data_IF_965011558208
#
_entry.id   IF_965011558208
#
_cell.length_a   1.000
_cell.length_b   1.000
_cell.length_c   1.000
_cell.angle_alpha   90.00
_cell.angle_beta   90.00
_cell.angle_gamma   90.00
#
_symmetry.space_group_name_H-M   'P 1'
#
loop_
_entity.id
_entity.type
_entity.pdbx_description
1 polymer ?
#
# COMPACT_ATOMS: atom_id res chain seq x y z
N UNK A 1 22.17 6.76 20.87
CA UNK A 1 20.50 6.68 20.37
C UNK A 1 20.94 6.57 18.60
N UNK A 2 20.44 5.29 18.41
CA UNK A 2 19.92 5.29 16.23
C UNK A 2 18.80 5.45 16.23
N UNK A 3 18.47 5.60 14.95
CA UNK A 3 17.42 5.89 14.43
C UNK A 3 16.33 4.67 14.71
N UNK A 4 16.76 3.52 14.36
CA UNK A 4 15.80 2.27 14.71
C UNK A 4 15.23 2.14 16.16
N UNK A 5 16.60 2.18 17.28
CA UNK A 5 16.11 1.94 18.36
C UNK A 5 15.12 2.82 18.73
N UNK A 6 14.99 4.23 18.16
CA UNK A 6 14.27 5.28 18.51
C UNK A 6 12.88 5.26 18.20
N UNK A 7 12.51 4.57 16.58
CA UNK A 7 11.01 3.77 16.00
C UNK A 7 10.92 2.38 16.90
N UNK A 8 11.69 1.74 17.07
CA UNK A 8 11.17 0.33 18.01
C UNK A 8 11.00 1.10 19.62
N UNK A 9 11.39 1.78 20.07
CA UNK A 9 11.32 2.59 21.47
C UNK A 9 9.46 3.33 21.34
N UNK A 10 9.49 3.95 20.34
CA UNK A 10 8.39 4.67 19.88
C UNK A 10 6.91 3.76 19.44
N UNK A 11 7.21 3.04 19.02
CA UNK A 11 6.31 1.74 18.69
C UNK A 11 6.30 0.82 20.12
N UNK A 12 7.27 0.07 21.08
CA UNK A 12 6.72 -0.15 22.01
C UNK A 12 5.85 0.21 22.75
N UNK A 13 6.28 1.82 22.64
CA UNK A 13 5.22 2.53 24.20
C UNK A 13 3.94 3.20 23.65
N UNK A 14 3.41 2.80 21.98
CA UNK A 14 2.37 2.86 21.33
C UNK A 14 1.94 1.73 21.95
N UNK A 15 1.83 0.65 21.62
CA UNK A 15 1.95 -0.59 21.95
C UNK A 15 0.63 -0.97 23.35
N UNK A 16 1.81 -0.43 24.06
CA UNK A 16 1.79 -0.17 25.73
C UNK A 16 0.32 0.79 25.75
N UNK A 17 0.32 1.57 25.69
CA UNK A 17 -0.52 2.29 25.83
C UNK A 17 -2.23 1.62 25.04
N UNK A 18 -1.61 0.83 23.79
CA UNK A 18 -2.82 0.26 23.39
C UNK A 18 -3.60 -0.65 24.13
N UNK A 19 -2.94 -1.48 24.87
CA UNK A 19 -3.29 -2.25 26.09
C UNK A 19 -3.71 -1.91 27.34
N UNK A 20 -3.78 -0.63 27.74
CA UNK A 20 -4.29 0.32 28.65
C UNK A 20 -5.78 0.81 28.35
N UNK A 21 -5.98 1.25 26.88
CA UNK A 21 -7.16 1.37 26.12
C UNK A 21 -7.86 0.13 26.43
N UNK A 22 -7.05 -0.90 25.74
CA UNK A 22 -8.23 -2.06 25.38
C UNK A 22 -9.14 -2.55 26.93
N UNK A 23 -8.17 -2.40 27.90
CA UNK A 23 -8.62 -2.14 29.11
C UNK A 23 -9.76 -1.71 29.50
N UNK A 24 -9.36 -0.52 29.92
CA UNK A 24 -10.57 0.08 29.83
C UNK A 24 -12.02 0.62 28.99
N UNK A 25 -11.64 0.37 27.76
CA UNK A 25 -13.18 -0.47 26.69
C UNK A 25 -13.13 -1.62 27.14
N UNK A 26 -12.81 -2.81 27.54
CA UNK A 26 -13.09 -3.85 28.27
C UNK A 26 -14.00 -3.59 29.49
N UNK A 27 -13.93 -2.77 30.75
CA UNK A 27 -14.71 -2.23 31.43
C UNK A 27 -15.73 -1.39 31.38
N UNK A 28 -15.59 -0.48 29.96
CA UNK A 28 -17.08 0.51 29.82
C UNK A 28 -17.77 -0.50 29.31
N UNK A 29 -17.01 -1.97 28.82
CA UNK A 29 -17.88 -3.29 28.00
C UNK A 29 -18.68 -2.34 26.21
N UNK A 30 -17.70 -1.70 25.96
CA UNK A 30 -17.05 -1.57 24.80
C UNK A 30 -16.92 -2.65 23.50
N UNK A 31 -15.84 -3.01 24.34
CA UNK A 31 -15.29 -4.56 23.55
C UNK A 31 -15.62 -5.41 24.39
N UNK A 32 -16.28 -7.21 24.07
CA UNK A 32 -16.77 -8.16 24.58
C UNK A 32 -15.39 -8.84 24.84
N UNK A 33 -15.08 -9.93 25.99
CA UNK A 33 -14.05 -10.57 26.96
C UNK A 33 -13.83 -11.02 25.79
N UNK A 34 -14.51 -11.80 25.41
CA UNK A 34 -13.52 -12.96 24.28
C UNK A 34 -12.59 -12.20 22.99
N UNK A 35 -13.13 -10.99 22.59
CA UNK A 35 -12.32 -10.28 21.43
C UNK A 35 -11.53 -9.49 22.32
N UNK A 36 -11.70 -8.84 23.71
CA UNK A 36 -10.64 -7.83 24.57
C UNK A 36 -9.55 -9.42 24.82
N UNK A 37 -9.92 -10.78 24.96
CA UNK A 37 -8.65 -11.42 25.36
C UNK A 37 -7.84 -11.94 23.86
N UNK A 38 -8.24 -12.03 22.83
CA UNK A 38 -7.55 -12.05 21.73
C UNK A 38 -6.79 -10.53 20.93
N UNK A 39 -7.33 -9.71 21.56
CA UNK A 39 -6.89 -8.46 20.75
C UNK A 39 -5.78 -8.31 22.44
N UNK A 40 -5.73 -8.90 23.21
CA UNK A 40 -4.10 -8.60 24.13
C UNK A 40 -3.41 -9.26 24.19
N UNK A 41 -3.78 -10.52 23.20
CA UNK A 41 -2.96 -11.52 23.32
C UNK A 41 -1.47 -11.31 21.94
N UNK A 42 -2.30 -10.63 21.40
CA UNK A 42 -1.39 -10.17 20.12
C UNK A 42 -0.99 -9.03 20.34
N UNK A 43 -1.43 -7.90 21.04
CA UNK A 43 -0.42 -7.17 21.64
C UNK A 43 0.74 -7.64 22.37
N UNK A 44 0.49 -8.19 23.27
CA UNK A 44 1.58 -8.72 24.14
C UNK A 44 2.46 -9.79 23.05
N UNK A 45 2.06 -10.57 22.54
CA UNK A 45 3.19 -10.93 21.55
C UNK A 45 3.90 -10.00 20.33
N UNK A 46 3.71 -9.00 19.98
CA UNK A 46 4.18 -7.58 19.33
C UNK A 46 4.76 -6.97 20.41
N UNK A 47 4.87 -6.93 21.41
CA UNK A 47 5.40 -6.21 22.86
C UNK A 47 6.98 -6.92 22.96
N UNK A 48 6.33 -8.42 22.92
CA UNK A 48 7.28 -9.33 23.28
C UNK A 48 8.91 -9.38 22.31
N UNK A 49 8.19 -9.20 21.00
CA UNK A 49 9.18 -8.98 19.68
C UNK A 49 10.08 -7.41 19.69
N UNK A 50 9.13 -6.58 19.74
CA UNK A 50 9.96 -5.56 20.14
C UNK A 50 10.58 -5.23 21.17
N UNK A 51 10.48 -5.83 22.49
CA UNK A 51 11.46 -5.85 23.40
C UNK A 51 13.14 -7.12 23.19
N UNK A 52 12.32 -8.03 22.32
CA UNK A 52 13.66 -8.71 21.80
C UNK A 52 14.50 -7.70 20.69
N UNK A 53 13.98 -7.39 19.78
CA UNK A 53 14.84 -6.09 18.99
C UNK A 53 15.15 -5.37 19.44
N UNK A 54 14.58 -4.85 20.60
CA UNK A 54 15.41 -3.62 21.51
C UNK A 54 17.04 -4.28 22.56
N UNK A 55 16.91 -5.23 22.27
CA UNK A 55 18.15 -6.14 23.30
C UNK A 55 18.94 -5.93 22.36
N UNK A 56 18.92 -5.76 20.69
CA UNK A 56 20.15 -5.94 19.68
C UNK A 56 20.60 -4.87 19.57
N UNK A 57 19.47 -3.49 19.88
CA UNK A 57 20.13 -2.01 19.82
C UNK A 57 20.31 -1.85 21.06
N UNK A 58 20.88 -2.18 22.13
CA UNK A 58 21.50 -1.63 23.26
C UNK A 58 21.44 0.01 23.24
N UNK A 59 21.16 0.39 24.40
CA UNK A 59 21.29 1.58 24.48
C UNK A 59 22.67 2.33 24.85
N UNK A 60 23.11 2.99 24.02
CA UNK A 60 24.63 3.44 24.00
C UNK A 60 24.62 4.28 25.90
N UNK A 61 25.66 3.77 26.43
CA UNK A 61 26.48 4.40 27.76
C UNK A 61 26.19 5.57 27.61
N UNK A 62 25.65 6.81 28.01
CA UNK A 62 25.94 8.01 27.76
C UNK A 62 27.40 8.28 28.25
N UNK A 63 27.84 8.58 27.07
CA UNK A 63 29.51 9.29 27.85
C UNK A 63 29.44 10.53 28.12
N UNK A 64 29.06 10.90 28.95
CA UNK A 64 29.46 12.04 29.98
C UNK A 64 30.65 12.35 29.44
N UNK A 65 31.06 13.48 28.97
CA UNK A 65 32.95 13.17 28.77
C UNK A 65 33.73 13.66 29.88
N UNK A 66 34.17 12.35 30.40
CA UNK A 66 35.27 12.58 31.21
C UNK A 66 36.13 14.02 30.78
N UNK A 67 36.31 14.54 31.98
CA UNK A 67 37.66 15.64 31.54
C UNK A 67 38.94 15.19 30.97
N UNK A 68 39.59 15.78 30.41
CA UNK A 68 40.64 15.30 29.47
C UNK A 68 41.67 15.83 30.65
N UNK A 69 42.27 15.00 30.69
CA UNK A 69 44.00 14.54 31.32
C UNK A 69 44.46 15.90 30.46
N UNK A 70 45.90 16.48 31.00
CA UNK A 70 46.21 17.18 30.68
C UNK A 70 47.83 16.78 29.31
N UNK A 71 47.37 16.93 28.32
CA UNK A 71 48.99 16.97 27.81
C UNK A 71 49.63 15.62 27.08
N UNK A 72 49.57 15.28 25.97
CA UNK A 72 50.94 14.53 25.33
C UNK A 72 50.37 14.71 23.92
N UNK A 73 51.27 15.04 23.00
CA UNK A 73 51.66 15.54 21.60
C UNK A 73 51.13 14.74 20.65
N UNK A 74 50.95 14.97 19.63
CA UNK A 74 50.38 13.94 18.74
C UNK A 74 51.18 13.34 17.81
N UNK A 75 51.32 11.80 17.53
CA UNK A 75 51.99 11.13 16.62
C UNK A 75 51.28 10.38 15.68
N UNK A 76 51.60 9.82 14.42
CA UNK A 76 50.92 9.59 13.29
C UNK A 76 50.32 8.29 13.62
N UNK A 77 49.08 8.36 12.53
CA UNK A 77 48.49 7.05 12.18
C UNK A 77 49.02 6.19 11.38
N UNK A 78 48.81 4.73 11.64
CA UNK A 78 48.91 3.66 10.22
C UNK A 78 47.99 3.11 9.96
N UNK A 79 47.56 3.33 8.13
CA UNK A 79 46.54 3.33 7.72
C UNK A 79 46.33 1.76 7.69
N UNK A 80 45.16 1.24 7.83
CA UNK A 80 44.32 -0.33 8.04
C UNK A 80 44.04 -0.25 6.78
N UNK A 81 43.79 -1.29 5.50
CA UNK A 81 43.28 -1.55 4.88
C UNK A 81 41.64 -1.96 4.68
N UNK A 82 41.14 -1.75 3.34
CA UNK A 82 39.96 -1.98 2.85
C UNK A 82 39.61 -3.51 3.05
N UNK A 83 38.09 -3.99 4.09
CA UNK A 83 38.16 -5.47 3.70
C UNK A 83 36.56 -5.35 2.92
N UNK A 84 36.62 -6.81 1.82
CA UNK A 84 35.38 -6.88 1.09
C UNK A 84 34.25 -7.02 2.04
N UNK A 85 33.20 -6.80 0.77
CA UNK A 85 31.63 -7.29 0.94
C UNK A 85 31.79 -8.84 1.03
N UNK A 86 31.20 -8.91 1.88
CA UNK A 86 29.79 -10.60 1.83
C UNK A 86 28.82 -10.50 2.52
N UNK A 87 27.49 -11.18 1.86
CA UNK A 87 26.50 -12.39 1.87
C UNK A 87 25.74 -11.72 2.87
N UNK A 88 23.94 -11.10 2.03
CA UNK A 88 23.04 -10.83 2.96
C UNK A 88 22.20 -12.64 2.32
N UNK A 89 22.67 -12.86 3.73
CA UNK A 89 21.99 -14.22 4.24
C UNK A 89 20.31 -13.89 4.34
N UNK A 90 19.92 -13.89 2.87
CA UNK A 90 18.36 -14.18 2.88
C UNK A 90 17.58 -14.96 3.76
N UNK A 91 17.16 -14.93 5.36
CA UNK A 91 15.95 -15.77 5.91
C UNK A 91 15.15 -15.74 5.65
N UNK A 92 14.38 -16.03 5.06
CA UNK A 92 13.00 -16.08 4.09
C UNK A 92 12.34 -17.08 4.86
N UNK A 93 11.57 -16.01 6.11
CA UNK A 93 10.61 -16.62 7.21
C UNK A 93 9.37 -17.11 6.45
N UNK A 94 8.88 -17.82 6.11
CA UNK A 94 7.92 -18.44 6.03
C UNK A 94 7.06 -18.13 6.81
N UNK A 95 6.01 -17.28 6.76
CA UNK A 95 4.73 -17.48 7.73
C UNK A 95 3.70 -17.02 6.88
N UNK A 96 3.20 -18.28 6.55
CA UNK A 96 1.77 -18.67 5.67
C UNK A 96 1.50 -19.24 7.06
N UNK A 97 0.43 -18.93 7.42
CA UNK A 97 -0.03 -19.63 8.57
C UNK A 97 -1.87 -19.08 9.18
N UNK A 98 -1.25 -17.77 9.90
CA UNK A 98 -1.84 -16.93 11.12
C UNK A 98 -3.41 -16.80 10.68
N UNK A 99 -3.44 -16.45 9.37
CA UNK A 99 -4.36 -15.58 8.45
C UNK A 99 -5.37 -16.37 7.56
N UNK A 100 -5.49 -17.85 7.38
CA UNK A 100 -6.27 -18.72 7.18
C UNK A 100 -7.43 -19.13 8.20
N UNK A 101 -6.92 -19.24 9.58
CA UNK A 101 -7.78 -19.43 10.91
C UNK A 101 -9.00 -17.79 11.35
N UNK A 102 -9.23 -17.23 10.38
CA UNK A 102 -9.98 -16.41 10.87
C UNK A 102 -11.02 -16.68 9.85
N UNK A 103 -10.78 -16.82 9.10
CA UNK A 103 -12.35 -17.52 8.36
C UNK A 103 -12.83 -18.90 8.30
N UNK A 104 -12.01 -19.71 9.09
CA UNK A 104 -12.18 -21.11 9.32
C UNK A 104 -13.82 -20.89 10.35
N UNK A 105 -13.62 -20.08 11.29
CA UNK A 105 -14.65 -20.28 12.24
C UNK A 105 -15.42 -19.28 12.95
N UNK A 106 -16.15 -18.70 11.53
CA UNK A 106 -17.41 -18.47 11.77
C UNK A 106 -19.26 -19.23 11.36
N UNK A 107 -18.30 -20.53 11.24
CA UNK A 107 -19.33 -21.22 10.72
C UNK A 107 -19.88 -22.40 11.80
N UNK A 108 -20.08 -22.33 12.90
CA UNK A 108 -20.72 -23.46 13.71
C UNK A 108 -22.11 -22.76 14.89
N UNK A 109 -23.49 -23.18 14.25
CA UNK A 109 -24.51 -22.57 15.33
C UNK A 109 -25.30 -21.32 14.68
N UNK A 110 -26.32 -22.12 14.05
CA UNK A 110 -27.54 -23.53 13.78
C UNK A 110 -28.18 -22.98 12.78
N UNK A 111 -28.71 -24.94 12.35
CA UNK A 111 -29.88 -24.37 10.77
C UNK A 111 -29.77 -24.69 10.12
N UNK A 112 -29.80 -26.21 9.24
CA UNK A 112 -30.65 -26.58 8.43
C UNK A 112 -30.26 -26.50 6.98
N UNK A 113 -29.45 -27.11 6.29
CA UNK A 113 -29.69 -27.32 4.84
C UNK A 113 -28.93 -27.37 4.08
N UNK A 114 -28.58 -28.52 3.03
CA UNK A 114 -27.82 -29.11 2.15
C UNK A 114 -26.47 -29.53 2.04
N UNK A 115 -25.90 -30.09 2.26
CA UNK A 115 -24.23 -30.76 2.05
C UNK A 115 -23.98 -30.54 0.73
N UNK A 116 -23.53 -29.80 0.31
CA UNK A 116 -22.27 -29.85 -1.17
C UNK A 116 -20.62 -29.99 -0.63
N UNK A 117 -20.62 -31.39 -0.52
CA UNK A 117 -19.24 -31.92 -0.64
C UNK A 117 -18.31 -31.34 -1.25
N UNK A 118 -17.60 -30.17 -1.60
CA UNK A 118 -16.57 -29.83 -2.13
C UNK A 118 -15.05 -31.41 -1.82
N UNK A 119 -15.55 -32.30 -2.56
CA UNK A 119 -14.59 -33.66 -2.94
C UNK A 119 -13.27 -32.55 -3.62
N UNK A 120 -12.01 -32.17 -2.79
CA UNK A 120 -11.42 -31.49 -3.31
C UNK A 120 -10.45 -32.79 -3.95
N UNK A 121 -10.02 -32.39 -5.99
CA UNK A 121 -9.67 -32.69 -6.90
C UNK A 121 -8.02 -33.08 -6.54
N UNK A 122 -7.43 -34.09 -7.03
CA UNK A 122 -5.74 -33.60 -6.53
C UNK A 122 -5.48 -33.10 -7.73
N UNK A 123 -4.87 -31.84 -7.77
CA UNK A 123 -4.24 -31.35 -8.96
C UNK A 123 -4.42 -29.64 -9.06
N UNK A 124 -4.44 -28.89 -8.19
CA UNK A 124 -4.45 -27.31 -8.08
C UNK A 124 -3.59 -27.00 -7.44
N UNK A 125 -2.53 -25.86 -7.96
CA UNK A 125 -1.30 -25.42 -7.64
C UNK A 125 -1.91 -24.69 -6.00
N UNK A 126 -0.74 -24.39 -5.40
CA UNK A 126 -1.21 -23.44 -4.55
C UNK A 126 -0.66 -22.03 -4.93
N UNK A 127 -1.66 -21.29 -5.09
CA UNK A 127 -1.52 -19.99 -5.09
C UNK A 127 -2.33 -18.91 -5.53
N UNK A 128 -3.36 -19.04 -4.66
CA UNK A 128 -4.11 -17.71 -4.60
C UNK A 128 -5.04 -17.55 -3.37
N UNK A 129 -4.11 -16.41 -2.37
CA UNK A 129 -4.46 -15.80 -1.39
C UNK A 129 -5.93 -15.27 -2.14
N UNK A 130 -7.65 -15.21 -2.19
CA UNK A 130 -8.15 -14.52 -2.37
C UNK A 130 -8.75 -13.64 -1.17
N UNK A 131 -8.16 -12.81 -1.09
CA UNK A 131 -8.25 -11.44 0.49
C UNK A 131 -8.94 -10.59 -0.38
N UNK A 132 -9.97 -10.37 -0.15
CA UNK A 132 -10.92 -8.95 -0.58
C UNK A 132 -9.93 -8.03 0.01
N UNK A 133 -9.58 -6.80 -0.95
CA UNK A 133 -8.83 -5.75 -0.68
C UNK A 133 -10.23 -4.97 0.21
N UNK A 134 -11.03 -4.60 0.01
CA UNK A 134 -12.25 -3.89 0.07
C UNK A 134 -12.37 -4.12 1.93
N UNK A 135 -11.81 -5.59 2.04
CA UNK A 135 -12.80 -6.23 3.44
C UNK A 135 -11.37 -6.06 4.35
N UNK A 136 -10.54 -5.30 4.06
CA UNK A 136 -9.01 -4.89 4.86
C UNK A 136 -8.90 -3.62 5.03
N UNK A 137 -9.06 -3.36 6.76
CA UNK A 137 -8.44 -1.67 6.57
C UNK A 137 -7.40 -1.33 6.03
N UNK A 138 -7.00 0.35 6.00
CA UNK A 138 -5.99 0.50 5.22
C UNK A 138 -4.33 0.19 6.24
N UNK A 139 -4.57 0.04 7.50
CA UNK A 139 -3.29 -0.28 8.32
C UNK A 139 -2.92 -1.71 8.53
N UNK A 140 -4.11 -2.44 7.93
CA UNK A 140 -3.84 -4.11 7.86
C UNK A 140 -3.88 -4.36 6.38
N UNK A 141 -3.81 -3.28 5.76
CA UNK A 141 -3.15 -3.46 4.05
C UNK A 141 -1.98 -2.89 3.77
N UNK A 142 -1.13 -2.17 4.97
CA UNK A 142 0.19 -1.41 5.02
C UNK A 142 0.66 -2.74 5.19
N UNK A 143 0.16 -2.83 6.42
CA UNK A 143 1.32 -4.12 7.01
C UNK A 143 1.42 -5.57 6.38
N UNK A 144 0.30 -5.82 5.63
CA UNK A 144 0.15 -6.74 4.23
C UNK A 144 1.20 -6.58 3.26
N UNK A 145 1.36 -4.89 2.89
CA UNK A 145 2.15 -4.68 1.61
C UNK A 145 3.71 -4.51 2.43
N UNK A 146 4.11 -4.05 3.44
CA UNK A 146 4.78 -3.97 3.94
C UNK A 146 5.68 -5.55 4.34
N UNK A 147 4.65 -6.54 4.53
CA UNK A 147 5.69 -7.71 4.76
C UNK A 147 5.16 -8.72 3.33
N UNK A 148 4.79 -7.92 2.14
CA UNK A 148 4.79 -8.83 1.21
C UNK A 148 4.81 -7.77 0.12
N UNK A 149 5.78 -7.07 0.08
CA UNK A 149 6.00 -6.06 -1.57
C UNK A 149 5.40 -6.16 -2.73
N UNK A 150 5.64 -7.26 -2.80
CA UNK A 150 5.64 -7.92 -4.83
C UNK A 150 3.98 -8.60 -4.87
N UNK A 151 2.96 -8.47 -3.91
CA UNK A 151 1.98 -8.92 -3.99
C UNK A 151 1.33 -7.53 -4.70
N UNK A 152 1.66 -7.58 -6.24
CA UNK A 152 1.27 -5.86 -7.30
C UNK A 152 -0.49 -5.53 -6.57
N UNK A 153 -1.31 -6.91 -6.39
CA UNK A 153 -2.89 -6.33 -6.38
C UNK A 153 -3.27 -5.73 -4.87
N UNK A 154 -2.64 -6.54 -3.93
CA UNK A 154 -2.82 -5.48 -2.98
C UNK A 154 -1.80 -4.31 -2.27
N UNK A 155 -1.22 -4.04 -3.41
CA UNK A 155 -0.33 -2.54 -3.07
C UNK A 155 -1.08 -2.04 -4.53
N UNK A 156 -1.97 -2.68 -5.03
CA UNK A 156 -2.91 -1.93 -5.95
C UNK A 156 -3.55 -0.58 -4.90
N UNK A 157 -4.31 -2.14 -4.28
CA UNK A 157 -5.68 -1.92 -3.61
C UNK A 157 -5.24 -0.74 -2.53
N UNK A 158 -3.57 -0.47 -2.08
CA UNK A 158 -3.21 0.58 -0.79
C UNK A 158 -2.97 1.73 -1.51
N UNK A 159 -2.83 1.63 -3.04
CA UNK A 159 -2.64 2.92 -4.05
C UNK A 159 -3.86 3.14 -3.73
N UNK A 160 -4.90 2.93 -4.30
CA UNK A 160 -6.50 3.00 -4.68
C UNK A 160 -6.81 3.92 -3.25
N UNK A 161 -6.40 3.45 -2.34
CA UNK A 161 -7.08 4.20 -0.93
C UNK A 161 -6.27 5.06 -0.35
N UNK A 162 -5.57 5.41 -1.36
CA UNK A 162 -4.55 6.61 -0.74
C UNK A 162 -4.94 7.68 -1.75
N UNK A 163 -5.22 6.94 -3.00
CA UNK A 163 -5.40 8.00 -4.23
C UNK A 163 -6.84 8.36 -3.50
N UNK A 164 -8.15 7.57 -3.36
CA UNK A 164 -9.54 7.93 -2.94
C UNK A 164 -9.34 9.23 -1.93
N UNK A 165 -8.71 8.66 -0.63
CA UNK A 165 -8.26 9.80 0.22
C UNK A 165 -7.52 11.03 -0.10
N UNK A 166 -7.38 11.65 -1.28
CA UNK A 166 -6.10 12.58 -1.83
C UNK A 166 -5.08 12.51 -1.49
N UNK A 167 -4.51 11.71 -0.58
CA UNK A 167 -2.59 11.66 -0.38
C UNK A 167 -2.24 10.83 -1.39
N UNK A 168 -1.77 12.04 -1.99
CA UNK A 168 -0.93 11.50 -3.43
C UNK A 168 0.66 10.93 -3.45
N UNK A 169 0.83 11.63 -2.08
CA UNK A 169 2.44 11.34 -1.54
C UNK A 169 2.34 10.06 -1.78
N UNK A 170 1.51 9.40 -0.72
CA UNK A 170 1.17 7.98 -0.26
C UNK A 170 1.01 7.18 -1.10
N UNK A 171 0.13 7.86 -2.57
CA UNK A 171 -0.43 7.18 -3.49
C UNK A 171 0.77 6.53 -4.49
N UNK A 172 1.29 8.11 -5.04
CA UNK A 172 2.42 7.68 -6.02
C UNK A 172 3.18 7.36 -5.62
N UNK A 173 4.13 6.65 -4.48
CA UNK A 173 5.42 5.99 -3.99
C UNK A 173 4.68 4.78 -4.48
N UNK A 174 3.56 4.22 -4.30
CA UNK A 174 3.14 2.93 -4.36
C UNK A 174 2.91 2.78 -5.68
N UNK A 175 2.12 3.61 -6.93
CA UNK A 175 1.95 3.30 -8.25
C UNK A 175 3.32 3.15 -9.00
N UNK A 176 4.37 4.14 -8.43
CA UNK A 176 6.14 4.09 -9.12
C UNK A 176 6.14 2.75 -8.84
N UNK A 177 5.95 2.16 -7.93
CA UNK A 177 6.91 0.91 -7.85
C UNK A 177 5.88 0.04 -8.43
N UNK A 178 4.56 -0.47 -8.38
CA UNK A 178 3.54 -0.91 -9.48
C UNK A 178 4.21 -1.07 -10.50
N UNK A 179 4.31 0.59 -11.60
CA UNK A 179 4.51 1.18 -12.85
C UNK A 179 6.33 0.20 -13.05
N UNK A 180 6.98 0.10 -12.13
CA UNK A 180 8.31 -0.34 -12.17
C UNK A 180 8.38 -1.90 -12.40
N UNK A 181 7.78 -2.54 -11.83
CA UNK A 181 7.79 -3.60 -10.85
C UNK A 181 6.58 -4.70 -11.49
N UNK A 182 5.72 -4.33 -12.25
CA UNK A 182 4.51 -5.12 -12.38
C UNK A 182 5.12 -6.22 -13.25
N UNK A 183 4.58 -7.30 -12.84
CA UNK A 183 4.41 -8.79 -13.77
C UNK A 183 3.58 -8.54 -15.06
N UNK A 184 2.48 -7.56 -15.31
CA UNK A 184 1.57 -8.09 -15.82
C UNK A 184 1.34 -6.01 -16.22
N UNK A 185 0.66 -6.06 -18.29
CA UNK A 185 0.59 -4.94 -18.65
C UNK A 185 0.05 -3.93 -17.79
N UNK A 186 -1.23 -4.51 -17.75
CA UNK A 186 -2.63 -4.09 -17.42
C UNK A 186 -2.46 -3.62 -16.19
N UNK A 187 -1.82 -4.36 -14.92
CA UNK A 187 -1.11 -3.41 -13.77
C UNK A 187 -0.36 -1.93 -13.86
N UNK A 188 0.55 -2.13 -15.02
CA UNK A 188 1.42 -0.80 -15.02
C UNK A 188 0.85 0.16 -15.66
N UNK A 189 -0.36 -0.50 -16.54
CA UNK A 189 -1.44 0.87 -17.42
C UNK A 189 -2.25 1.18 -16.62
N UNK A 190 -2.47 0.51 -15.20
CA UNK A 190 -3.48 0.98 -14.32
C UNK A 190 -2.62 2.28 -13.32
N UNK A 191 -1.49 1.64 -13.38
CA UNK A 191 -0.86 2.45 -12.39
C UNK A 191 -0.15 4.00 -12.91
N UNK A 192 0.21 3.39 -14.48
CA UNK A 192 0.52 5.03 -15.19
C UNK A 192 -0.53 6.15 -14.88
N UNK A 193 -1.65 5.12 -15.27
CA UNK A 193 -3.24 6.37 -15.72
C UNK A 193 -3.45 7.34 -14.28
N UNK A 194 -3.08 6.41 -13.18
CA UNK A 194 -3.61 6.94 -11.88
C UNK A 194 -2.29 7.90 -11.33
N UNK A 195 -0.81 7.56 -11.59
CA UNK A 195 0.21 8.61 -11.98
C UNK A 195 0.06 9.70 -12.45
N UNK A 196 -0.81 9.84 -14.36
CA UNK A 196 -1.23 10.73 -15.22
C UNK A 196 -2.06 11.86 -14.20
N UNK A 197 -3.08 10.78 -13.94
CA UNK A 197 -4.25 11.95 -12.90
C UNK A 197 -3.98 12.62 -11.83
N UNK A 198 -3.07 12.19 -11.02
CA UNK A 198 -1.90 12.92 -9.82
C UNK A 198 -1.52 13.89 -10.41
N UNK A 199 -0.65 13.82 -11.32
CA UNK A 199 -0.11 15.14 -12.19
C UNK A 199 -0.59 16.06 -12.65
N UNK A 200 -1.61 15.37 -12.96
CA UNK A 200 -2.99 16.50 -13.81
C UNK A 200 -3.59 17.71 -12.32
N UNK A 201 -3.91 16.91 -11.31
CA UNK A 201 -4.09 16.94 -10.34
C UNK A 201 -3.42 18.08 -9.53
N UNK A 202 -1.88 18.27 -9.51
CA UNK A 202 -0.93 18.87 -9.67
C UNK A 202 -0.15 19.62 -10.04
N UNK A 203 -1.02 20.31 -11.50
CA UNK A 203 -0.29 20.90 -12.41
C UNK A 203 0.51 20.75 -13.57
N UNK A 204 0.83 19.44 -13.42
CA UNK A 204 1.57 19.11 -14.76
C UNK A 204 1.15 18.01 -15.32
N UNK A 205 0.26 19.13 -16.54
CA UNK A 205 -0.77 18.84 -17.05
C UNK A 205 -0.13 18.25 -18.82
N UNK A 206 1.58 18.18 -19.01
CA UNK A 206 2.25 17.85 -20.13
C UNK A 206 2.35 16.46 -19.61
N UNK A 207 3.14 15.93 -18.91
CA UNK A 207 3.80 14.87 -18.33
C UNK A 207 2.35 13.84 -17.64
N UNK A 208 1.40 14.37 -16.99
CA UNK A 208 -0.12 13.65 -17.29
C UNK A 208 -0.56 13.07 -18.24
N UNK A 209 -0.46 14.16 -19.48
CA UNK A 209 -0.54 13.65 -20.99
C UNK A 209 -0.21 12.67 -21.28
N UNK A 210 1.26 12.70 -21.26
CA UNK A 210 2.45 11.61 -21.78
C UNK A 210 2.19 9.90 -20.41
N UNK A 211 2.06 10.14 -19.33
CA UNK A 211 1.41 8.89 -18.45
C UNK A 211 0.62 8.62 -19.02
N UNK A 212 -0.94 9.09 -19.35
CA UNK A 212 -1.90 8.49 -19.92
C UNK A 212 -2.03 8.34 -21.12
N UNK A 213 -1.03 8.61 -21.78
CA UNK A 213 -0.93 8.16 -23.17
C UNK A 213 -0.02 6.83 -23.06
N UNK A 214 0.74 6.27 -22.85
CA UNK A 214 1.15 5.38 -22.36
C UNK A 214 0.93 4.36 -21.62
N UNK A 215 -0.42 4.60 -20.61
CA UNK A 215 -1.18 3.69 -20.21
C UNK A 215 -2.19 3.27 -21.35
N UNK A 216 -2.70 4.25 -22.26
CA UNK A 216 -3.62 3.75 -23.25
C UNK A 216 -2.41 2.94 -24.56
N UNK A 217 -1.13 2.86 -24.55
CA UNK A 217 -0.46 2.52 -25.42
C UNK A 217 -0.15 0.89 -24.79
N UNK A 218 -0.15 0.62 -23.38
CA UNK A 218 -0.02 -0.53 -22.93
C UNK A 218 -1.43 -1.05 -22.76
N UNK A 219 -2.73 -0.57 -22.57
CA UNK A 219 -3.83 -1.08 -22.31
C UNK A 219 -5.04 -0.04 -22.87
N UNK A 220 -5.16 -0.30 -24.64
CA UNK A 220 -5.99 0.15 -25.30
C UNK A 220 -7.75 0.05 -24.60
N UNK A 221 -7.73 -0.95 -23.63
CA UNK A 221 -9.41 -0.68 -23.02
C UNK A 221 -8.81 -0.04 -21.72
N UNK A 222 -8.68 0.21 -21.07
CA UNK A 222 -8.31 1.22 -19.98
C UNK A 222 -9.32 2.53 -20.36
N UNK A 223 -10.47 2.05 -19.76
CA UNK A 223 -11.92 2.78 -19.55
C UNK A 223 -11.17 4.14 -18.76
N UNK A 224 -10.46 4.29 -17.81
CA UNK A 224 -10.23 5.36 -16.25
C UNK A 224 -9.36 5.94 -17.55
N UNK A 225 -7.68 5.17 -17.68
CA UNK A 225 -6.80 6.42 -18.74
C UNK A 225 -7.47 6.93 -19.89
N UNK A 226 -8.79 6.76 -20.35
CA UNK A 226 -9.51 6.91 -22.32
C UNK A 226 -10.00 8.26 -20.90
N UNK A 227 -10.70 8.26 -20.13
CA UNK A 227 -11.80 9.33 -19.17
C UNK A 227 -11.04 10.93 -18.90
N UNK A 228 -9.26 10.04 -18.19
CA UNK A 228 -8.00 11.32 -17.91
C UNK A 228 -7.85 11.87 -19.19
N UNK A 229 -7.71 10.97 -20.28
CA UNK A 229 -7.14 11.67 -21.15
C UNK A 229 -7.60 12.80 -22.09
N UNK A 230 -9.27 12.19 -22.09
CA UNK A 230 -9.98 13.77 -22.42
C UNK A 230 -10.08 14.69 -21.91
N UNK A 231 -10.51 14.21 -20.13
CA UNK A 231 -10.27 15.11 -19.87
C UNK A 231 -9.10 16.24 -19.36
N UNK A 232 -8.00 15.41 -19.25
CA UNK A 232 -6.24 16.33 -19.13
C UNK A 232 -6.33 17.23 -20.41
N UNK A 233 -6.93 16.79 -21.76
CA UNK A 233 -6.49 17.23 -22.90
C UNK A 233 -7.94 18.95 -22.81
N UNK A 234 -8.76 18.72 -22.26
CA UNK A 234 -9.85 19.31 -22.34
C UNK A 234 -9.59 20.88 -21.51
N UNK A 235 -9.10 20.39 -20.04
CA UNK A 235 -9.27 21.01 -18.77
C UNK A 235 -7.45 21.54 -18.69
N UNK A 236 -6.78 20.51 -18.73
CA UNK A 236 -5.06 20.38 -18.30
C UNK A 236 -4.19 21.34 -19.75
N UNK A 237 -4.78 20.39 -20.92
CA UNK A 237 -4.03 21.29 -22.36
C UNK A 237 -4.90 22.55 -23.22
N UNK A 238 -6.18 22.81 -22.27
CA UNK A 238 -7.09 23.68 -22.81
C UNK A 238 -7.50 23.72 -24.09
N UNK A 239 -7.45 22.73 -24.70
CA UNK A 239 -7.63 21.55 -25.99
C UNK A 239 -9.10 21.28 -26.24
N UNK A 240 -9.87 21.90 -25.88
CA UNK A 240 -11.47 21.61 -26.11
C UNK A 240 -11.76 20.39 -27.51
N UNK A 241 -11.46 21.63 -28.70
CA UNK A 241 -11.79 20.53 -29.83
C UNK A 241 -10.70 19.18 -30.12
N UNK A 242 -9.78 19.23 -29.77
CA UNK A 242 -8.83 17.74 -29.70
C UNK A 242 -9.90 16.88 -28.48
N UNK A 243 -10.20 17.37 -27.44
CA UNK A 243 -10.65 16.45 -26.20
C UNK A 243 -12.16 15.63 -26.62
N UNK A 244 -12.88 16.36 -27.62
CA UNK A 244 -14.34 16.03 -28.16
C UNK A 244 -13.93 14.53 -28.44
N UNK A 245 -13.40 14.16 -29.57
CA UNK A 245 -13.16 12.51 -30.29
C UNK A 245 -12.54 11.60 -29.49
N UNK A 246 -11.71 12.37 -28.62
CA UNK A 246 -10.62 11.13 -27.38
C UNK A 246 -11.86 10.78 -26.33
N UNK A 247 -12.97 11.82 -25.94
CA UNK A 247 -13.60 11.36 -25.31
C UNK A 247 -15.54 10.37 -25.50
N UNK A 248 -15.38 10.74 -27.53
CA UNK A 248 -15.89 10.27 -28.04
C UNK A 248 -15.75 8.46 -28.12
N UNK A 249 -14.30 8.40 -28.61
CA UNK A 249 -13.85 7.30 -28.70
C UNK A 249 -13.67 6.48 -26.87
N UNK A 250 -13.53 7.41 -26.48
CA UNK A 250 -13.64 6.27 -24.54
C UNK A 250 -14.86 6.10 -24.66
N UNK A 251 -16.07 6.43 -25.04
CA UNK A 251 -17.49 5.93 -24.55
C UNK A 251 -17.68 4.55 -25.79
N UNK A 252 -16.76 4.40 -26.79
CA UNK A 252 -16.86 2.70 -27.40
C UNK A 252 -16.27 1.75 -26.86
N UNK A 253 -15.93 1.94 -25.70
CA UNK A 253 -14.90 0.97 -25.10
C UNK A 253 -15.93 0.00 -24.14
N UNK A 254 -15.61 -0.87 -23.77
CA UNK A 254 -16.30 -1.93 -23.49
C UNK A 254 -16.93 -2.17 -22.07
N UNK A 255 -17.55 -2.69 -21.08
CA UNK A 255 -17.95 -2.77 -19.88
C UNK A 255 -18.06 -0.95 -18.89
N UNK A 256 -18.18 -0.40 -19.48
CA UNK A 256 -18.17 1.44 -19.03
C UNK A 256 -18.97 1.17 -17.66
N UNK A 257 -18.74 1.87 -16.62
CA UNK A 257 -19.71 2.15 -15.43
C UNK A 257 -20.50 3.03 -16.07
N UNK A 258 -21.43 3.17 -14.92
CA UNK A 258 -22.84 4.51 -15.39
C UNK A 258 -21.92 5.26 -15.08
N UNK A 259 -20.85 6.05 -13.93
CA UNK A 259 -20.53 6.88 -12.94
C UNK A 259 -19.83 7.59 -14.83
N UNK A 260 -18.75 6.23 -15.61
CA UNK A 260 -17.88 6.99 -16.32
C UNK A 260 -18.32 7.76 -17.47
N UNK A 261 -19.78 6.68 -17.67
CA UNK A 261 -20.63 6.98 -18.93
C UNK A 261 -21.23 8.33 -18.58
N UNK A 262 -21.62 8.64 -17.20
CA UNK A 262 -22.09 10.12 -16.69
C UNK A 262 -21.18 11.27 -17.18
N UNK A 263 -19.97 10.88 -16.66
CA UNK A 263 -18.61 12.04 -16.62
C UNK A 263 -18.38 12.04 -18.58
N UNK A 264 -18.44 11.44 -18.81
CA UNK A 264 -17.83 12.04 -20.13
C UNK A 264 -19.27 12.84 -20.96
N UNK A 265 -19.97 11.98 -21.38
CA UNK A 265 -21.67 12.82 -21.49
C UNK A 265 -21.52 13.75 -21.04
N UNK A 266 -21.18 14.64 -19.30
CA UNK A 266 -21.30 16.15 -19.08
C UNK A 266 -20.13 16.84 -19.47
N UNK A 267 -18.69 15.98 -19.87
CA UNK A 267 -18.13 16.88 -20.52
C UNK A 267 -17.84 16.89 -21.99
N UNK A 268 -18.77 16.26 -22.52
CA UNK A 268 -18.81 16.47 -24.44
C UNK A 268 -19.81 17.02 -24.24
N UNK A 269 -20.92 17.09 -23.55
CA UNK A 269 -21.98 18.99 -23.50
C UNK A 269 -21.40 20.30 -23.43
N UNK A 270 -20.27 19.70 -22.35
CA UNK A 270 -19.24 21.11 -21.89
C UNK A 270 -18.71 21.48 -23.22
N UNK A 271 -17.79 20.63 -23.73
CA UNK A 271 -17.10 20.88 -25.01
C UNK A 271 -18.16 21.59 -26.27
N UNK A 272 -19.12 21.01 -26.63
CA UNK A 272 -19.99 21.12 -27.50
C UNK A 272 -20.60 22.45 -27.83
N UNK A 273 -20.73 22.87 -25.90
CA UNK A 273 -21.16 24.51 -25.65
C UNK A 273 -20.05 25.52 -26.14
N UNK A 274 -18.94 25.08 -25.68
CA UNK A 274 -17.45 26.02 -25.99
C UNK A 274 -17.19 25.84 -27.30
N UNK A 275 -17.33 24.98 -28.57
CA UNK A 275 -16.78 25.23 -29.81
C UNK A 275 -17.75 26.07 -30.53
N UNK A 276 -17.82 26.91 -31.37
CA UNK A 276 -18.46 27.92 -32.12
C UNK A 276 -19.78 27.16 -33.28
#
# INVERSE_FOLDING_TARGET
MTSERKRLVERRDLVTRDLEELAEQQDLGEVDPDTAARLRAAYKTELDSLEASLADFPEEPDERPATPPPDEAPAPTPATPARPVSQIVKVSLVIVVVLTGAIFLAARGDGSGDQTTVQSAPGESPGELTVDPNAVSSEQLEAIVAANPDIVGMRMALADRYFEDEDYGSALDHYLYIAENAGEAVDEAQALARIGWMAYRTGLHIEADEYVRTSLELDPSNAEAALYRGFITMYGLEDVEAAIPQLEDALELPNLSVNVVAQINDALEEARGRTP
#
